data_IF_354643091171
#
_entry.id   IF_354643091171
#
_cell.length_a   1.000
_cell.length_b   1.000
_cell.length_c   1.000
_cell.angle_alpha   90.00
_cell.angle_beta   90.00
_cell.angle_gamma   90.00
#
_symmetry.space_group_name_H-M   'P 1'
#
loop_
_entity.id
_entity.type
_entity.pdbx_description
1 polymer ?
#
# COMPACT_ATOMS: atom_id res chain seq x y z
N UNK A 1 8.43 -2.13 -24.32
CA UNK A 1 9.77 -1.74 -23.54
C UNK A 1 9.39 -1.79 -21.92
N UNK A 2 9.91 -2.21 -21.38
CA UNK A 2 9.39 -1.83 -19.55
C UNK A 2 9.69 -0.91 -19.25
N UNK A 3 8.61 -0.06 -18.75
CA UNK A 3 8.41 0.81 -17.96
C UNK A 3 9.36 1.16 -17.03
N UNK A 4 9.62 0.33 -16.25
CA UNK A 4 10.72 0.32 -15.53
C UNK A 4 12.19 0.56 -15.21
N UNK A 5 12.71 1.74 -14.64
CA UNK A 5 14.14 1.99 -14.77
C UNK A 5 14.77 1.43 -13.83
N UNK A 6 16.01 0.61 -14.00
CA UNK A 6 16.84 -0.01 -13.09
C UNK A 6 17.81 0.80 -12.61
N UNK A 7 18.40 0.94 -11.26
CA UNK A 7 19.69 1.36 -10.91
C UNK A 7 21.01 0.41 -11.03
N UNK A 8 22.33 0.61 -11.18
CA UNK A 8 22.97 -0.63 -11.45
C UNK A 8 22.35 -1.59 -9.86
N UNK A 9 22.98 -2.86 -10.30
CA UNK A 9 22.40 -3.82 -9.05
C UNK A 9 23.71 -3.52 -8.32
N UNK A 10 23.27 -4.30 -7.03
CA UNK A 10 24.39 -3.75 -5.76
C UNK A 10 25.04 -5.23 -5.20
N UNK A 11 26.15 -5.61 -5.10
CA UNK A 11 26.45 -6.30 -3.99
C UNK A 11 25.95 -7.04 -2.78
N UNK A 12 25.11 -6.15 -1.62
CA UNK A 12 24.83 -6.86 -0.90
C UNK A 12 23.34 -7.27 -0.88
N UNK A 13 22.63 -7.07 -2.36
CA UNK A 13 21.00 -7.40 -2.68
C UNK A 13 21.21 -8.24 -3.64
N UNK A 14 22.33 -8.71 -4.42
CA UNK A 14 22.25 -9.38 -5.92
C UNK A 14 22.38 -10.76 -5.63
N UNK A 15 22.60 -11.35 -4.52
CA UNK A 15 22.35 -13.00 -3.67
C UNK A 15 20.62 -13.04 -3.02
N UNK A 16 20.22 -12.15 -2.26
CA UNK A 16 19.02 -12.22 -1.98
C UNK A 16 17.61 -12.07 -2.24
N UNK A 17 16.90 -12.18 -1.82
CA UNK A 17 15.07 -12.24 -2.67
C UNK A 17 15.02 -10.55 -3.33
N UNK A 18 15.89 -9.35 -2.75
CA UNK A 18 15.62 -8.61 -3.46
C UNK A 18 16.37 -8.54 -4.83
N UNK A 19 17.60 -9.27 -5.29
CA UNK A 19 18.33 -9.15 -6.60
C UNK A 19 17.54 -10.64 -7.06
N UNK A 20 16.72 -11.38 -6.81
CA UNK A 20 16.09 -12.44 -7.18
C UNK A 20 14.81 -11.48 -7.46
N UNK A 21 13.68 -10.87 -7.13
CA UNK A 21 12.49 -9.96 -7.15
C UNK A 21 13.37 -9.23 -8.52
N UNK A 22 14.27 -8.64 -8.29
CA UNK A 22 14.59 -7.78 -9.56
C UNK A 22 14.64 -8.06 -11.18
N UNK A 23 15.51 -9.59 -10.86
CA UNK A 23 15.71 -10.57 -12.25
C UNK A 23 14.12 -10.78 -12.50
N UNK A 24 13.28 -11.11 -11.93
CA UNK A 24 11.87 -11.70 -11.93
C UNK A 24 11.11 -9.86 -12.81
N UNK A 25 10.96 -9.25 -12.45
CA UNK A 25 10.54 -7.80 -12.90
C UNK A 25 11.44 -7.37 -14.19
N UNK A 26 12.64 -7.36 -14.61
CA UNK A 26 13.46 -7.53 -15.78
C UNK A 26 12.92 -8.27 -16.60
N UNK A 27 12.21 -9.64 -16.41
CA UNK A 27 12.11 -10.31 -17.33
C UNK A 27 10.00 -10.34 -17.53
N UNK A 28 9.03 -9.63 -16.46
CA UNK A 28 7.98 -9.82 -16.55
C UNK A 28 7.26 -8.95 -17.45
N UNK A 29 6.32 -9.60 -17.64
CA UNK A 29 5.24 -9.00 -18.72
C UNK A 29 4.63 -7.26 -17.76
N UNK A 30 4.15 -6.35 -18.83
CA UNK A 30 3.96 -5.08 -18.75
C UNK A 30 2.55 -5.03 -17.72
N UNK A 31 1.73 -6.40 -18.00
CA UNK A 31 0.53 -6.53 -17.45
C UNK A 31 0.47 -6.80 -15.96
N UNK A 32 1.91 -7.50 -15.42
CA UNK A 32 1.99 -7.80 -14.21
C UNK A 32 1.66 -6.90 -13.41
N UNK A 33 2.40 -5.67 -13.64
CA UNK A 33 1.78 -3.81 -13.23
C UNK A 33 0.79 -3.46 -13.11
N UNK A 34 0.22 -3.18 -11.85
CA UNK A 34 -1.31 -2.58 -11.72
C UNK A 34 -1.44 -1.40 -11.81
N UNK A 35 -0.23 -0.04 -11.51
CA UNK A 35 -0.28 0.97 -11.53
C UNK A 35 0.69 1.96 -12.57
N UNK A 36 0.66 2.84 -13.00
CA UNK A 36 1.31 3.61 -13.86
C UNK A 36 2.62 4.26 -12.80
N UNK A 37 3.91 3.61 -13.17
CA UNK A 37 5.27 3.70 -12.03
C UNK A 37 5.46 5.69 -12.32
N UNK A 38 5.16 6.58 -13.47
CA UNK A 38 5.09 8.30 -13.21
C UNK A 38 4.26 8.56 -12.40
N UNK A 39 3.26 8.05 -12.30
CA UNK A 39 1.54 8.97 -11.61
C UNK A 39 2.11 8.79 -10.15
N UNK A 40 2.39 7.28 -10.04
CA UNK A 40 2.77 6.72 -8.44
C UNK A 40 3.88 7.12 -7.80
N UNK A 41 5.27 7.56 -8.66
CA UNK A 41 6.25 8.61 -8.61
C UNK A 41 5.80 10.20 -7.65
N UNK A 42 4.97 10.74 -8.83
CA UNK A 42 4.61 11.96 -8.47
C UNK A 42 3.65 11.96 -7.39
N UNK A 43 2.87 10.85 -6.89
CA UNK A 43 2.05 11.11 -5.73
C UNK A 43 2.75 10.88 -4.58
N UNK A 44 3.54 9.67 -4.74
CA UNK A 44 4.39 9.76 -3.54
C UNK A 44 5.23 11.20 -3.27
N UNK A 45 6.03 11.76 -3.96
CA UNK A 45 6.61 13.01 -3.92
C UNK A 45 5.84 14.18 -3.61
N UNK A 46 4.69 14.24 -3.96
CA UNK A 46 3.50 15.65 -3.64
C UNK A 46 2.76 15.14 -2.00
N UNK A 47 2.99 13.78 -1.76
CA UNK A 47 2.65 13.67 -0.33
C UNK A 47 4.04 14.21 0.11
N UNK A 48 5.25 13.98 0.05
CA UNK A 48 6.02 14.39 0.83
C UNK A 48 6.37 15.52 1.23
N UNK A 49 5.88 16.43 0.38
CA UNK A 49 5.54 18.20 0.49
C UNK A 49 4.42 18.28 1.13
N UNK A 50 3.59 17.86 1.66
CA UNK A 50 2.40 18.46 2.02
C UNK A 50 2.68 18.20 3.26
N UNK A 51 2.27 19.65 3.91
CA UNK A 51 1.78 20.29 5.43
C UNK A 51 1.59 18.74 6.24
N UNK A 52 0.65 18.63 6.26
CA UNK A 52 -0.08 17.66 7.17
C UNK A 52 -0.08 15.80 6.48
N UNK A 53 1.10 15.64 5.93
CA UNK A 53 0.71 14.33 4.70
C UNK A 53 -0.40 12.91 5.85
N UNK A 54 -0.98 12.14 4.94
CA UNK A 54 -1.66 10.82 5.54
C UNK A 54 -0.48 9.95 5.92
N UNK A 55 -0.52 8.74 7.12
CA UNK A 55 0.20 8.55 7.74
C UNK A 55 0.32 6.90 6.58
N UNK A 56 -0.40 6.95 6.10
CA UNK A 56 -0.91 6.08 5.23
C UNK A 56 -1.40 6.08 3.97
N UNK A 57 -0.62 6.03 2.41
CA UNK A 57 -1.12 6.24 0.96
C UNK A 57 -1.35 5.62 0.46
N UNK A 58 -2.58 5.09 0.05
CA UNK A 58 -3.18 3.92 -1.31
C UNK A 58 -2.76 4.15 -1.93
N UNK A 59 -2.38 3.63 -2.85
CA UNK A 59 -1.29 3.98 -4.43
C UNK A 59 -2.31 2.40 -4.94
N UNK A 60 -3.17 3.10 -6.18
CA UNK A 60 -3.52 1.99 -6.93
C UNK A 60 -5.01 1.64 -6.18
N UNK A 61 -6.18 1.47 -7.29
CA UNK A 61 -7.40 1.06 -6.86
C UNK A 61 -8.04 -0.65 -6.25
N UNK A 62 -6.53 -1.30 -6.52
CA UNK A 62 -7.03 -3.00 -6.07
C UNK A 62 -6.12 -2.73 -4.26
N UNK A 63 -5.04 -1.81 -4.19
CA UNK A 63 -4.79 -1.70 -2.65
C UNK A 63 -6.13 -0.62 -1.97
N UNK A 64 -6.68 0.46 -2.74
CA UNK A 64 -7.37 1.01 -1.99
C UNK A 64 -8.44 -0.09 -1.43
N UNK A 65 -9.57 -0.74 -2.35
CA UNK A 65 -10.39 -1.81 -2.07
C UNK A 65 -10.19 -2.43 -0.86
N UNK A 66 -8.70 -3.20 -0.96
CA UNK A 66 -8.46 -3.88 0.13
C UNK A 66 -8.72 -3.43 1.37
N UNK A 67 -7.86 -2.43 1.34
CA UNK A 67 -7.71 -1.82 2.95
C UNK A 67 -9.23 -1.35 3.15
N UNK A 68 -9.86 -0.65 2.41
CA UNK A 68 -11.65 -0.58 1.88
C UNK A 68 -12.01 -1.74 2.65
N UNK A 69 -12.30 -3.19 2.43
CA UNK A 69 -13.02 -4.33 2.48
C UNK A 69 -12.72 -4.23 4.32
N UNK A 70 -11.19 -4.30 4.29
CA UNK A 70 -10.85 -4.87 5.92
C UNK A 70 -11.13 -3.64 6.85
N UNK A 71 -11.06 -2.66 6.67
CA UNK A 71 -11.44 -1.30 7.39
C UNK A 71 -12.92 -1.24 7.95
N UNK A 72 -13.94 -1.85 6.93
CA UNK A 72 -15.33 -1.65 6.97
C UNK A 72 -15.73 -3.30 7.63
N UNK A 73 -14.91 -4.22 7.61
CA UNK A 73 -15.57 -5.63 8.50
C UNK A 73 -14.76 -5.02 9.79
N UNK A 74 -13.71 -4.76 10.14
CA UNK A 74 -13.51 -4.30 11.32
C UNK A 74 -14.29 -3.25 11.88
N UNK A 75 -14.91 -2.37 11.68
CA UNK A 75 -15.90 -1.17 11.84
C UNK A 75 -17.30 -1.80 11.93
N UNK A 76 -17.65 -2.59 11.03
CA UNK A 76 -18.99 -3.84 11.47
C UNK A 76 -18.71 -4.92 12.50
N UNK A 77 -17.56 -5.46 12.73
CA UNK A 77 -17.34 -6.00 13.65
C UNK A 77 -17.27 -5.31 15.64
N UNK A 78 -16.85 -4.24 14.98
CA UNK A 78 -17.04 -3.03 16.59
C UNK A 78 -18.96 -2.68 16.76
N UNK A 79 -19.25 -2.55 15.67
CA UNK A 79 -20.20 -1.79 15.64
C UNK A 79 -21.35 -3.02 16.51
N UNK A 80 -21.34 -3.81 16.13
CA UNK A 80 -22.17 -5.27 17.02
C UNK A 80 -21.66 -5.66 18.20
N UNK A 81 -20.55 -4.67 18.49
CA UNK A 81 -20.85 -4.67 20.02
C UNK A 81 -21.24 -3.69 20.65
N UNK A 82 -21.91 -2.46 19.97
CA UNK A 82 -22.29 -0.89 20.80
C UNK A 82 -23.42 -1.07 21.94
N UNK A 83 -24.36 -2.30 21.98
CA UNK A 83 -24.86 -2.43 23.16
C UNK A 83 -24.21 -2.77 24.27
N UNK A 84 -23.20 -3.94 24.12
CA UNK A 84 -22.23 -4.06 25.75
C UNK A 84 -21.42 -3.27 25.81
N UNK A 85 -20.73 -2.49 25.04
CA UNK A 85 -20.00 -1.36 25.22
C UNK A 85 -20.84 -0.27 25.95
N UNK A 86 -21.99 -0.05 25.47
CA UNK A 86 -22.87 0.82 26.24
C UNK A 86 -23.34 0.67 27.99
N UNK A 87 -23.43 -0.71 27.93
CA UNK A 87 -24.18 -1.46 29.50
C UNK A 87 -23.01 -1.21 30.44
N UNK A 88 -21.70 -1.19 30.48
CA UNK A 88 -20.85 -1.00 31.18
C UNK A 88 -20.05 0.01 31.23
N UNK A 89 -20.48 1.15 30.88
CA UNK A 89 -20.60 2.43 30.46
C UNK A 89 -21.02 2.80 32.50
N UNK A 90 -20.18 3.73 32.89
CA UNK A 90 -20.48 4.59 34.38
C UNK A 90 -21.45 5.85 34.09
N UNK A 91 -22.42 5.40 34.74
CA UNK A 91 -23.71 6.37 34.60
C UNK A 91 -23.92 7.49 35.67
N UNK A 92 -23.42 8.77 35.72
CA UNK A 92 -23.43 9.82 36.43
C UNK A 92 -24.83 10.86 36.27
#
# INVERSE_FOLDING_TARGET
>A
ASALRYTTESTPYRDNAVGQTRRYLETADESVFTGDPAKLAAAIYDTTRHPNPPLRLALGSDTYNAIHTALTERLTALETQKELAASVALTH
#
